data_IF_086128714960
#
_entry.id   IF_086128714960
#
_cell.length_a   1.000
_cell.length_b   1.000
_cell.length_c   1.000
_cell.angle_alpha   90.00
_cell.angle_beta   90.00
_cell.angle_gamma   90.00
#
_symmetry.space_group_name_H-M   'P 1'
#
loop_
_entity.id
_entity.type
_entity.pdbx_description
1 polymer ?
#
# COMPACT_ATOMS: atom_id res chain seq x y z
N UNK A 1 15.24 -3.37 7.39
CA UNK A 1 14.02 -2.38 7.33
C UNK A 1 13.24 -2.47 6.26
N UNK A 2 13.93 -1.85 4.69
CA UNK A 2 13.01 -2.37 3.77
C UNK A 2 12.49 -3.72 3.30
N UNK A 3 13.70 -4.59 3.51
CA UNK A 3 13.29 -6.28 2.79
C UNK A 3 11.72 -6.72 3.57
N UNK A 4 11.99 -5.87 4.97
CA UNK A 4 11.14 -6.15 5.57
C UNK A 4 9.17 -5.89 5.24
N UNK A 5 9.52 -4.61 5.46
CA UNK A 5 8.11 -3.53 4.95
C UNK A 5 8.09 -4.20 3.39
N UNK A 6 8.92 -4.67 2.29
CA UNK A 6 8.43 -5.26 1.04
C UNK A 6 7.92 -6.96 1.13
N UNK A 7 7.98 -7.84 2.31
CA UNK A 7 7.58 -8.75 2.56
C UNK A 7 6.26 -8.48 3.10
N UNK A 8 6.05 -7.41 3.95
CA UNK A 8 4.78 -7.31 4.84
C UNK A 8 4.29 -6.75 3.50
N UNK A 9 4.35 -5.87 3.21
CA UNK A 9 3.27 -5.27 1.53
C UNK A 9 2.67 -6.37 0.54
N UNK A 10 3.79 -7.13 0.43
CA UNK A 10 3.41 -8.16 -0.44
C UNK A 10 2.70 -9.14 -0.27
N UNK A 11 2.81 -9.92 1.32
CA UNK A 11 1.70 -11.04 2.04
C UNK A 11 0.50 -9.92 2.41
N UNK A 12 0.27 -8.79 2.84
CA UNK A 12 -1.07 -8.21 2.99
C UNK A 12 -1.66 -7.73 1.76
N UNK A 13 -1.00 -7.78 0.46
CA UNK A 13 -1.83 -7.65 -1.08
C UNK A 13 -2.20 -9.10 -1.40
N UNK A 14 -1.10 -10.47 -0.87
CA UNK A 14 -1.61 -11.88 -0.91
C UNK A 14 -3.20 -11.60 -0.02
N UNK A 15 -3.09 -11.54 0.91
CA UNK A 15 -4.27 -11.78 2.11
C UNK A 15 -5.57 -11.10 1.39
N UNK A 16 -5.36 -9.70 1.25
CA UNK A 16 -6.27 -8.72 0.78
C UNK A 16 -7.03 -9.38 -0.91
N UNK A 17 -5.89 -9.66 -1.31
CA UNK A 17 -7.10 -10.53 -2.53
C UNK A 17 -7.91 -11.74 -2.53
N UNK A 18 -6.93 -12.40 -1.47
CA UNK A 18 -7.73 -14.14 -1.44
C UNK A 18 -9.09 -13.48 -0.57
N UNK A 19 -9.16 -12.32 -0.08
CA UNK A 19 -10.13 -12.14 0.81
C UNK A 19 -11.31 -11.43 -0.05
N UNK A 20 -10.42 -10.60 -0.53
CA UNK A 20 -11.34 -10.09 -1.69
C UNK A 20 -12.18 -10.99 -2.65
N UNK A 21 -11.75 -12.00 -3.26
CA UNK A 21 -12.60 -13.29 -3.89
C UNK A 21 -13.29 -14.28 -3.13
N UNK A 22 -13.00 -14.04 -1.57
CA UNK A 22 -14.03 -14.64 -0.64
C UNK A 22 -15.23 -13.91 -0.22
N UNK A 23 -15.36 -12.57 0.08
CA UNK A 23 -16.30 -11.75 0.12
C UNK A 23 -17.09 -11.05 -0.89
N UNK A 24 -16.25 -10.54 -1.88
CA UNK A 24 -17.16 -10.11 -2.84
C UNK A 24 -17.15 -10.93 -3.95
N UNK A 25 -17.09 -12.47 -4.01
CA UNK A 25 -17.41 -12.94 -5.36
C UNK A 25 -18.67 -12.81 -6.26
N UNK A 26 -20.23 -12.69 -5.35
CA UNK A 26 -21.00 -12.42 -6.50
C UNK A 26 -20.93 -11.38 -7.27
N UNK A 27 -20.60 -10.17 -6.37
CA UNK A 27 -20.36 -8.57 -7.18
C UNK A 27 -19.11 -9.14 -7.89
N UNK A 28 -18.20 -9.88 -7.74
CA UNK A 28 -16.87 -9.65 -8.97
C UNK A 28 -17.46 -10.43 -9.63
N UNK A 29 -18.09 -11.79 -9.94
CA UNK A 29 -18.98 -12.56 -10.82
C UNK A 29 -19.81 -11.82 -12.07
N UNK A 30 -20.55 -10.89 -10.83
CA UNK A 30 -21.40 -10.15 -11.90
C UNK A 30 -20.95 -9.00 -12.71
N UNK A 31 -19.65 -8.46 -11.95
CA UNK A 31 -18.83 -7.84 -12.92
C UNK A 31 -18.49 -8.38 -14.11
N UNK A 32 -17.48 -9.81 -13.98
CA UNK A 32 -17.46 -10.41 -15.14
C UNK A 32 -18.04 -10.94 -16.08
N UNK A 33 -19.47 -10.89 -15.81
CA UNK A 33 -20.53 -11.63 -16.61
C UNK A 33 -21.11 -10.71 -17.25
N UNK A 34 -21.05 -9.19 -16.67
CA UNK A 34 -22.18 -8.37 -17.85
C UNK A 34 -21.49 -7.34 -18.44
N UNK A 35 -20.25 -7.77 -18.58
CA UNK A 35 -19.35 -7.21 -19.59
C UNK A 35 -17.67 -6.64 -19.45
N UNK A 36 -16.94 -5.73 -20.60
CA UNK A 36 -15.72 -5.47 -19.94
C UNK A 36 -15.50 -4.07 -19.89
N UNK A 37 -16.50 -3.43 -20.07
CA UNK A 37 -16.70 -2.08 -20.31
C UNK A 37 -18.00 -1.12 -19.32
N UNK A 38 -17.75 -0.27 -18.39
CA UNK A 38 -18.77 0.66 -17.42
C UNK A 38 -19.59 -0.40 -16.53
N UNK A 39 -19.49 -1.66 -16.06
CA UNK A 39 -19.85 -2.66 -15.59
C UNK A 39 -20.36 -2.54 -14.25
N UNK A 40 -19.27 -1.55 -13.62
CA UNK A 40 -19.54 -1.51 -12.23
C UNK A 40 -20.53 -0.77 -11.54
N UNK A 41 -20.38 0.62 -11.89
CA UNK A 41 -21.35 1.83 -12.36
C UNK A 41 -21.88 1.92 -13.57
N UNK A 42 -23.12 1.60 -14.21
CA UNK A 42 -23.58 1.64 -15.24
C UNK A 42 -24.42 2.76 -15.33
N UNK A 43 -25.22 3.08 -14.10
CA UNK A 43 -26.10 4.47 -13.94
C UNK A 43 -25.79 5.01 -12.49
N UNK A 44 -25.40 6.13 -12.83
CA UNK A 44 -24.52 7.08 -11.55
C UNK A 44 -26.52 7.22 -10.72
N UNK A 45 -27.18 7.28 -11.20
CA UNK A 45 -28.82 7.12 -10.58
C UNK A 45 -29.68 5.86 -10.05
N UNK A 46 -29.01 4.84 -9.93
CA UNK A 46 -28.98 3.58 -9.99
C UNK A 46 -27.46 3.00 -9.48
N UNK A 47 -27.00 2.99 -8.64
CA UNK A 47 -25.98 2.55 -8.13
C UNK A 47 -25.55 1.09 -7.76
N UNK A 48 -24.84 0.04 -8.06
CA UNK A 48 -24.48 -1.06 -7.64
C UNK A 48 -23.22 -0.80 -6.77
N UNK A 49 -23.65 -0.90 -5.71
CA UNK A 49 -22.45 -0.27 -4.30
C UNK A 49 -22.01 -1.53 -3.89
N UNK A 50 -22.63 -2.64 -4.20
CA UNK A 50 -21.46 -3.87 -3.89
C UNK A 50 -20.41 -4.45 -5.18
N UNK A 51 -20.80 -3.48 -6.14
CA UNK A 51 -19.75 -3.91 -7.29
C UNK A 51 -19.06 -2.48 -7.23
N UNK A 52 -19.15 -1.72 -6.59
CA UNK A 52 -18.35 -0.27 -6.56
C UNK A 52 -17.38 -0.56 -5.36
N UNK A 53 -17.84 -0.89 -4.27
CA UNK A 53 -17.34 -1.87 -2.82
C UNK A 53 -15.96 -2.70 -3.31
N UNK A 54 -16.76 -3.78 -4.01
CA UNK A 54 -15.60 -4.97 -4.79
C UNK A 54 -14.71 -4.23 -5.78
N UNK A 55 -14.80 -3.45 -6.54
CA UNK A 55 -14.07 -3.00 -7.43
C UNK A 55 -12.99 -2.09 -6.38
N UNK A 56 -13.10 -1.10 -5.32
CA UNK A 56 -12.09 0.02 -4.76
C UNK A 56 -11.60 -1.08 -4.04
N UNK A 57 -11.95 -2.27 -3.17
CA UNK A 57 -11.23 -3.25 -2.19
C UNK A 57 -10.19 -3.55 -3.42
N UNK A 58 -10.58 -4.36 -4.91
CA UNK A 58 -9.45 -5.21 -5.31
C UNK A 58 -8.51 -4.51 -6.09
N UNK A 59 -9.00 -2.93 -6.74
CA UNK A 59 -8.04 -1.80 -7.06
C UNK A 59 -7.22 -1.37 -6.75
N UNK A 60 -7.12 -1.50 -5.05
CA UNK A 60 -6.23 -1.21 -4.17
C UNK A 60 -5.06 -2.11 -4.28
N UNK A 61 -5.14 -3.24 -4.05
CA UNK A 61 -4.11 -4.88 -4.32
C UNK A 61 -3.21 -4.32 -5.26
N UNK A 62 -2.91 -3.65 -6.23
CA UNK A 62 -1.72 -3.64 -7.30
C UNK A 62 -0.85 -1.99 -6.60
N UNK A 63 -1.82 -1.43 -5.92
CA UNK A 63 -0.88 0.05 -4.93
C UNK A 63 -0.15 -0.64 -4.17
N UNK A 64 -0.38 -1.66 -3.48
CA UNK A 64 0.18 -2.33 -1.93
C UNK A 64 1.48 -3.03 -2.82
N UNK A 65 0.77 -3.96 -3.62
CA UNK A 65 2.17 -4.29 -4.32
C UNK A 65 2.94 -3.76 -5.09
N UNK A 66 2.74 -2.77 -5.66
CA UNK A 66 3.78 -2.25 -6.23
C UNK A 66 5.00 -1.22 -5.35
N UNK A 67 4.32 -0.78 -3.94
CA UNK A 67 4.96 -0.40 -3.07
C UNK A 67 6.28 -1.52 -2.06
N UNK A 68 5.39 -2.33 -2.10
CA UNK A 68 6.48 -3.80 -1.39
C UNK A 68 7.72 -4.20 -2.96
N UNK A 69 7.16 -4.43 -3.91
CA UNK A 69 8.12 -4.34 -5.06
C UNK A 69 9.27 -3.42 -5.24
N UNK A 70 9.03 -2.16 -4.88
CA UNK A 70 9.72 -1.06 -4.81
C UNK A 70 10.11 -1.09 -3.25
N UNK A 71 9.90 -1.61 -2.40
CA UNK A 71 11.02 -1.91 -1.22
C UNK A 71 12.46 -2.62 -1.31
N UNK A 72 12.09 -3.87 -2.44
CA UNK A 72 12.87 -4.86 -2.82
C UNK A 72 13.88 -4.53 -3.83
N UNK A 73 13.39 -3.40 -4.81
CA UNK A 73 14.06 -2.75 -5.85
C UNK A 73 15.01 -1.81 -5.34
N UNK A 74 14.33 -0.68 -4.20
CA UNK A 74 15.63 0.21 -3.57
C UNK A 74 16.21 -0.52 -2.71
N UNK A 75 15.97 -1.49 -2.51
CA UNK A 75 16.92 -2.39 -1.83
C UNK A 75 18.39 -2.97 -2.48
N UNK A 76 18.13 -3.57 -3.51
CA UNK A 76 18.53 -4.14 -4.67
C UNK A 76 19.62 -3.02 -5.01
N UNK A 77 19.04 -1.77 -5.35
CA UNK A 77 20.17 -0.42 -5.65
C UNK A 77 20.89 0.27 -4.40
N UNK A 78 21.07 -0.47 -3.33
CA UNK A 78 21.46 -0.12 -1.89
C UNK A 78 20.82 1.32 -2.02
N UNK A 79 19.72 1.99 -2.00
CA UNK A 79 18.97 3.31 -1.81
C UNK A 79 17.59 3.12 -0.66
N UNK A 80 17.29 4.13 -0.01
CA UNK A 80 16.20 4.08 0.60
C UNK A 80 14.87 4.91 -0.27
N UNK A 81 14.14 4.18 0.12
CA UNK A 81 12.31 4.76 0.06
C UNK A 81 12.37 6.26 0.57
N UNK A 82 11.89 7.44 -0.32
CA UNK A 82 11.93 8.40 0.23
C UNK A 82 10.86 8.80 1.01
N UNK A 83 11.16 9.33 2.34
CA UNK A 83 10.14 9.55 3.49
C UNK A 83 8.69 10.17 3.61
N UNK A 84 8.24 10.56 2.23
CA UNK A 84 6.99 11.42 1.94
C UNK A 84 5.82 9.98 1.67
N UNK A 85 6.80 9.21 1.01
CA UNK A 85 5.98 7.67 0.89
C UNK A 85 5.22 7.09 2.21
N UNK A 86 6.35 7.06 2.87
CA UNK A 86 5.82 6.54 4.38
C UNK A 86 5.07 7.56 5.15
N UNK A 87 4.61 8.60 5.17
CA UNK A 87 4.20 9.88 5.24
C UNK A 87 2.80 9.59 4.48
N UNK A 88 2.71 9.45 3.27
CA UNK A 88 1.13 9.57 3.07
C UNK A 88 0.83 8.19 3.46
N UNK A 89 1.60 6.66 3.70
CA UNK A 89 0.91 5.67 3.93
C UNK A 89 0.42 5.58 5.28
N UNK A 90 1.35 6.11 5.92
CA UNK A 90 0.46 6.52 7.67
C UNK A 90 -0.49 7.46 7.45
N UNK A 91 -0.36 8.64 6.78
CA UNK A 91 -1.50 9.13 6.63
C UNK A 91 -3.12 8.42 6.22
N UNK A 92 -2.82 7.37 5.29
CA UNK A 92 -3.64 7.04 4.83
C UNK A 92 -4.46 5.71 5.28
N UNK A 93 -3.48 5.33 6.27
CA UNK A 93 -3.61 4.22 7.25
C UNK A 93 -4.51 4.69 8.46
N UNK A 94 -3.88 6.28 8.96
CA UNK A 94 -4.94 6.27 10.16
C UNK A 94 -6.26 6.84 9.70
N UNK A 95 -6.40 7.87 8.37
CA UNK A 95 -7.69 7.89 8.23
C UNK A 95 -8.42 6.61 8.29
N UNK A 96 -8.29 5.78 7.16
CA UNK A 96 -8.95 4.65 7.46
C UNK A 96 -9.01 3.91 8.40
N UNK A 97 -8.16 3.96 9.73
CA UNK A 97 -8.49 3.31 10.56
C UNK A 97 -9.52 3.68 11.69
N UNK A 98 -9.55 4.85 11.71
CA UNK A 98 -10.21 6.41 12.02
C UNK A 98 -11.85 6.16 11.51
N UNK A 99 -12.04 6.17 10.00
CA UNK A 99 -13.20 6.25 9.40
C UNK A 99 -13.89 4.60 9.83
N UNK A 100 -12.77 3.61 9.32
CA UNK A 100 -13.41 2.29 9.12
C UNK A 100 -12.30 1.32 10.22
N UNK A 101 -12.62 1.01 11.27
CA UNK A 101 -11.65 0.39 11.89
C UNK A 101 -11.54 -1.05 11.80
N UNK A 102 -12.57 -1.89 11.37
CA UNK A 102 -12.79 -3.55 10.83
C UNK A 102 -12.04 -3.58 9.94
N UNK A 103 -10.33 -2.97 9.30
CA UNK A 103 -10.53 -3.05 8.62
C UNK A 103 -9.02 -3.56 8.27
N UNK A 104 -8.18 -3.72 6.96
CA UNK A 104 -6.83 -4.05 6.79
C UNK A 104 -6.30 -2.71 6.79
N UNK A 105 -6.50 -1.52 7.21
CA UNK A 105 -5.68 -0.42 7.16
C UNK A 105 -4.49 -0.65 8.20
N UNK A 106 -4.71 -1.21 9.33
CA UNK A 106 -4.02 -1.20 10.29
C UNK A 106 -3.04 -2.16 10.04
N UNK A 107 -2.96 -2.90 8.52
CA UNK A 107 -1.69 -3.93 8.27
C UNK A 107 -0.47 -2.44 7.79
N UNK A 108 -0.96 -1.23 7.64
CA UNK A 108 -0.29 -0.74 6.75
C UNK A 108 0.79 0.70 7.66
N UNK A 109 0.16 0.35 8.44
CA UNK A 109 1.17 1.14 9.90
C UNK A 109 2.79 0.47 10.36
N UNK A 110 2.43 -0.47 10.39
CA UNK A 110 3.83 -1.08 11.02
C UNK A 110 4.70 -0.86 9.76
N UNK A 111 4.71 -1.01 8.09
CA UNK A 111 5.32 -0.93 6.89
C UNK A 111 5.85 0.55 6.78
N UNK A 112 4.90 1.49 7.13
CA UNK A 112 5.38 2.85 6.94
C UNK A 112 6.03 3.67 8.21
N UNK A 113 5.87 2.82 9.41
CA UNK A 113 7.17 3.24 10.45
C UNK A 113 8.58 3.15 9.96
N UNK A 114 8.62 1.22 9.19
CA UNK A 114 9.86 1.28 8.84
C UNK A 114 10.73 2.01 8.01
N UNK A 115 9.97 2.33 6.77
CA UNK A 115 9.93 3.03 5.83
C UNK A 115 10.86 4.34 6.04
N UNK A 116 10.05 4.83 7.05
CA UNK A 116 10.57 6.50 7.63
C UNK A 116 11.57 6.49 8.56
N UNK A 117 11.80 5.16 9.33
CA UNK A 117 13.08 5.22 10.27
C UNK A 117 13.86 4.63 8.98
N UNK A 118 14.06 4.31 8.04
CA UNK A 118 15.02 3.98 6.90
C UNK A 118 15.05 5.10 6.40
N UNK A 119 14.39 6.07 5.92
CA UNK A 119 14.64 7.26 5.17
C UNK A 119 15.68 7.75 6.36
N UNK A 120 14.68 8.28 7.56
CA UNK A 120 15.58 9.08 8.68
C UNK A 120 16.86 8.30 8.68
N UNK A 121 17.30 7.16 8.61
CA UNK A 121 18.85 6.61 8.93
C UNK A 121 19.67 6.95 8.07
N UNK A 122 19.20 6.73 7.00
CA UNK A 122 20.16 7.33 5.54
C UNK A 122 20.88 8.43 5.50
N UNK A 123 19.29 9.67 5.96
CA UNK A 123 19.71 11.06 5.83
C UNK A 123 20.92 11.37 7.21
N UNK A 124 20.78 10.60 8.28
CA UNK A 124 21.82 10.84 9.03
C UNK A 124 23.55 10.34 9.29
N UNK A 125 23.55 9.05 8.06
CA UNK A 125 24.90 8.87 7.21
C UNK A 125 25.36 10.01 6.27
N UNK A 126 24.25 10.29 5.93
CA UNK A 126 24.88 11.26 4.64
C UNK A 126 25.15 12.41 5.70
N UNK A 127 24.79 12.78 6.56
CA UNK A 127 25.18 13.81 7.34
C UNK A 127 26.20 13.69 7.91
N UNK A 128 26.63 12.74 8.11
CA UNK A 128 27.67 12.68 8.85
C UNK A 128 28.97 12.02 7.89
N UNK A 129 28.41 11.28 6.78
CA UNK A 129 29.56 11.29 5.45
C UNK A 129 29.99 12.98 4.92
N UNK A 130 29.37 13.68 5.25
CA UNK A 130 29.46 15.20 4.63
C UNK A 130 30.16 15.87 5.85
N UNK A 131 30.21 15.73 7.15
CA UNK A 131 31.19 16.39 7.40
C UNK A 131 32.86 16.73 7.38
N UNK A 132 33.59 17.36 6.89
CA UNK A 132 34.81 17.84 6.47
C UNK A 132 35.77 16.92 7.43
N UNK A 133 36.72 16.42 7.12
CA UNK A 133 37.61 15.41 7.79
C UNK A 133 38.58 16.57 7.94
N UNK A 134 37.84 17.14 9.52
CA UNK A 134 39.00 18.27 10.39
C UNK A 134 38.91 18.45 11.49
N UNK A 135 39.99 17.95 12.24
CA UNK A 135 40.48 17.95 13.37
C UNK A 135 41.26 16.61 14.03
N UNK A 136 42.01 16.03 13.10
CA UNK A 136 43.64 15.06 13.28
C UNK A 136 44.66 15.49 13.03
#
# INVERSE_FOLDING_TARGET
MLKVSGYWLITTTIIHVIVGFLVFREPLAEIAFNGWFNTVAPDPFNPYFDREDAFWFMMVAPFIFIIGQLCFWAKSRQMTLPAFLGWTILATATVGCFLEPISAFWLLIPPSLLILSASRQARIQSAKSNQPSEML
#
